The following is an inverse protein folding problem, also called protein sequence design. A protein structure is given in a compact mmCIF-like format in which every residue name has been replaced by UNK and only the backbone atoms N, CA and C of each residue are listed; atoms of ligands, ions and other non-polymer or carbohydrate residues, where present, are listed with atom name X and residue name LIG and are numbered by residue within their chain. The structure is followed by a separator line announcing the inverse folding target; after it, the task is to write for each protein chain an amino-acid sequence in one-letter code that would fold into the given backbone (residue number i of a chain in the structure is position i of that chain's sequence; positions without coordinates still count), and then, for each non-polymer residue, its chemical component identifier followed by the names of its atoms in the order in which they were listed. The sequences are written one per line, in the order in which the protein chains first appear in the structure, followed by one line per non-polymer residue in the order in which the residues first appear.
data_IF_580720816530
#
_entry.id   IF_580720816530
#
_cell.length_a   1.000
_cell.length_b   1.000
_cell.length_c   1.000
_cell.angle_alpha   90.00
_cell.angle_beta   90.00
_cell.angle_gamma   90.00
#
_symmetry.space_group_name_H-M   'P 1'
#
loop_
_entity.id
_entity.type
_entity.pdbx_description
1 polymer ?
#
# COMPACT_ATOMS: atom_id res chain seq x y z
N UNK A 1 -31.34 -17.92 1.32
CA UNK A 1 -30.50 -17.64 2.03
C UNK A 1 -30.88 -16.60 2.75
N UNK A 2 -31.05 -17.39 3.93
CA UNK A 2 -31.37 -16.31 5.35
C UNK A 2 -29.82 -15.84 5.97
N UNK A 3 -29.83 -14.72 6.04
CA UNK A 3 -29.11 -13.94 6.60
C UNK A 3 -28.97 -14.07 8.36
N UNK A 4 -28.21 -14.32 9.12
CA UNK A 4 -28.39 -14.36 10.22
C UNK A 4 -28.67 -13.40 10.86
N UNK A 5 -28.96 -12.99 12.00
CA UNK A 5 -29.25 -11.72 12.66
C UNK A 5 -28.40 -10.84 12.27
N UNK A 6 -28.40 -9.92 11.96
CA UNK A 6 -26.93 -8.75 11.88
C UNK A 6 -26.65 -8.54 13.11
N UNK A 7 -25.35 -8.95 12.91
CA UNK A 7 -24.57 -8.28 14.02
C UNK A 7 -24.29 -7.00 14.35
N UNK A 8 -24.38 -6.67 15.43
CA UNK A 8 -24.55 -5.05 15.43
C UNK A 8 -23.28 -4.59 15.29
N UNK A 9 -23.02 -3.15 14.52
CA UNK A 9 -22.15 -2.64 13.92
C UNK A 9 -21.00 -2.70 15.27
N UNK A 10 -19.78 -2.83 14.57
CA UNK A 10 -18.67 -2.87 15.43
C UNK A 10 -18.03 -1.23 15.38
N UNK A 11 -17.14 -0.68 16.56
CA UNK A 11 -16.34 0.38 16.21
C UNK A 11 -14.98 -0.14 15.78
N UNK A 12 -14.45 0.03 15.30
CA UNK A 12 -13.06 -0.27 14.66
C UNK A 12 -11.74 0.69 14.46
N UNK A 13 -10.30 0.59 15.49
CA UNK A 13 -9.33 0.89 15.15
C UNK A 13 -8.63 0.39 14.34
N UNK A 14 -8.42 1.09 12.97
CA UNK A 14 -6.93 0.42 12.24
C UNK A 14 -5.84 1.16 12.31
N UNK A 15 -4.86 0.64 12.51
CA UNK A 15 -3.97 1.71 13.03
C UNK A 15 -2.86 1.82 11.40
N UNK A 16 -2.73 2.82 10.84
CA UNK A 16 -2.13 3.30 9.33
C UNK A 16 -3.08 3.43 8.21
N UNK A 17 -2.84 4.99 7.48
CA UNK A 17 -3.39 4.88 6.10
C UNK A 17 -2.51 4.45 5.11
N UNK A 18 -1.86 3.49 4.98
CA UNK A 18 -1.65 2.64 4.03
C UNK A 18 -2.33 2.21 3.32
N UNK A 19 -2.05 1.53 2.00
CA UNK A 19 -2.80 0.75 0.88
C UNK A 19 -3.96 -0.35 1.62
N UNK A 20 -3.05 -0.99 2.46
CA UNK A 20 -4.17 -2.07 3.26
C UNK A 20 -5.02 -1.46 3.82
N UNK A 21 -4.89 -0.92 4.94
CA UNK A 21 -5.38 0.19 5.87
C UNK A 21 -7.09 0.67 5.29
N UNK A 22 -6.64 1.51 4.36
CA UNK A 22 -7.87 2.12 3.69
C UNK A 22 -8.83 0.55 2.71
N UNK A 23 -8.21 -0.08 2.13
CA UNK A 23 -8.61 -1.06 1.53
C UNK A 23 -9.57 -1.64 2.61
N UNK A 24 -9.63 -2.26 3.90
CA UNK A 24 -9.89 -2.70 4.88
C UNK A 24 -10.73 -1.42 5.50
N UNK A 25 -10.40 -0.39 5.36
CA UNK A 25 -12.12 0.63 6.02
C UNK A 25 -12.98 1.13 5.27
N UNK A 26 -12.53 0.74 3.94
CA UNK A 26 -13.38 1.04 2.84
C UNK A 26 -14.66 0.01 2.65
N UNK A 27 -14.56 -1.96 3.18
CA UNK A 27 -14.87 -2.91 3.33
C UNK A 27 -15.85 -3.11 4.86
N UNK A 28 -15.18 -2.55 5.71
CA UNK A 28 -15.66 -1.73 6.92
C UNK A 28 -16.61 -1.16 7.01
N UNK A 29 -16.41 0.31 6.64
CA UNK A 29 -17.49 0.90 6.43
C UNK A 29 -18.54 0.65 5.45
N UNK A 30 -18.37 0.26 4.56
CA UNK A 30 -19.53 -0.54 3.37
C UNK A 30 -20.33 -1.88 4.21
N UNK A 31 -20.16 -2.39 5.40
CA UNK A 31 -20.44 -3.48 6.16
C UNK A 31 -21.32 -2.69 7.28
N UNK A 32 -21.29 -0.99 7.44
CA UNK A 32 -22.13 -0.67 8.23
C UNK A 32 -21.12 -0.42 9.62
N UNK A 33 -19.86 -0.70 9.86
CA UNK A 33 -19.19 -0.18 11.04
C UNK A 33 -18.90 1.04 11.00
N UNK A 34 -18.56 1.89 12.51
CA UNK A 34 -17.80 2.55 12.72
C UNK A 34 -16.17 2.24 12.28
N UNK A 35 -15.33 3.15 11.79
CA UNK A 35 -13.98 2.99 11.52
C UNK A 35 -13.12 4.63 11.67
N UNK A 36 -12.30 4.18 12.53
CA UNK A 36 -11.16 5.27 12.66
C UNK A 36 -10.28 4.84 12.03
N UNK A 37 -9.49 5.42 11.56
CA UNK A 37 -8.42 5.13 10.95
C UNK A 37 -6.82 6.19 11.81
N UNK A 38 -6.06 5.83 12.73
CA UNK A 38 -4.90 6.58 12.77
C UNK A 38 -3.89 6.26 12.24
N UNK A 39 -3.45 7.68 12.10
CA UNK A 39 -2.11 7.48 10.86
C UNK A 39 -1.11 8.67 11.50
N UNK A 40 0.29 7.60 11.64
CA UNK A 40 1.53 8.98 12.35
C UNK A 40 1.85 9.97 11.47
N UNK A 41 1.54 10.08 10.18
CA UNK A 41 1.94 11.62 9.36
C UNK A 41 0.60 12.78 9.83
N UNK A 42 1.47 13.63 9.17
CA UNK A 42 0.24 14.65 9.50
C UNK A 42 -0.89 14.58 8.50
N UNK A 43 -0.34 13.92 7.51
CA UNK A 43 -1.16 14.28 6.37
C UNK A 43 -0.89 13.06 5.76
N UNK A 44 -2.19 12.89 4.62
CA UNK A 44 -1.82 11.34 4.48
C UNK A 44 -0.79 11.54 2.92
N UNK A 45 -0.21 10.27 3.10
CA UNK A 45 1.42 9.78 2.80
C UNK A 45 0.80 9.34 1.30
N UNK A 46 0.63 10.42 0.07
CA UNK A 46 0.58 9.94 -1.35
C UNK A 46 1.39 9.84 -2.03
N UNK A 47 2.43 9.57 -2.04
CA UNK A 47 4.01 9.78 -2.31
C UNK A 47 4.56 8.24 -2.46
N UNK A 48 5.39 8.20 -3.31
CA UNK A 48 6.34 6.72 -2.94
C UNK A 48 6.51 6.01 -4.21
N UNK A 49 7.08 4.72 -4.38
CA UNK A 49 7.66 4.34 -5.84
C UNK A 49 6.46 3.95 -6.32
N UNK A 50 6.78 3.11 -7.58
CA UNK A 50 5.95 2.41 -8.51
C UNK A 50 5.24 1.17 -7.98
N UNK A 51 3.99 0.74 -7.58
CA UNK A 51 3.68 -0.67 -7.17
C UNK A 51 2.49 -1.37 -8.21
N UNK A 52 2.64 -2.42 -8.73
CA UNK A 52 2.02 -3.62 -9.18
C UNK A 52 0.68 -4.10 -8.54
N UNK A 53 -0.61 -3.62 -9.17
CA UNK A 53 -1.89 -4.84 -9.31
C UNK A 53 -1.40 -5.71 -9.81
N UNK A 54 -1.69 -7.10 -8.83
CA UNK A 54 -1.59 -8.47 -9.90
C UNK A 54 -2.37 -9.27 -9.38
N UNK A 55 -3.35 -10.40 -10.10
CA UNK A 55 -3.83 -10.98 -9.55
C UNK A 55 -5.11 -10.98 -9.03
N UNK A 56 -5.14 -11.12 -7.58
CA UNK A 56 -6.35 -11.09 -6.73
C UNK A 56 -6.12 -9.45 -5.81
N UNK A 57 -4.89 -8.81 -6.59
CA UNK A 57 -4.96 -6.69 -6.49
C UNK A 57 -6.18 -6.10 -7.24
N UNK A 58 -6.22 -7.24 -8.31
CA UNK A 58 -7.02 -6.57 -9.55
C UNK A 58 -8.53 -7.02 -9.42
N UNK A 59 -9.10 -8.23 -9.17
CA UNK A 59 -9.76 -8.57 -8.07
C UNK A 59 -10.53 -8.04 -7.01
N UNK A 60 -9.58 -7.29 -6.20
CA UNK A 60 -10.05 -6.34 -5.27
C UNK A 60 -10.63 -5.07 -5.53
N UNK A 61 -9.72 -4.80 -6.28
CA UNK A 61 -10.17 -2.96 -6.91
C UNK A 61 -11.16 -3.31 -7.42
N UNK A 62 -11.45 -4.27 -8.62
CA UNK A 62 -12.77 -4.67 -8.88
C UNK A 62 -14.25 -4.75 -8.59
N UNK A 63 -13.98 -5.41 -7.58
CA UNK A 63 -15.05 -5.88 -6.42
C UNK A 63 -15.28 -4.78 -5.49
N UNK A 64 -14.02 -3.46 -5.35
CA UNK A 64 -14.53 -2.29 -4.82
C UNK A 64 -14.70 -1.18 -5.91
N UNK A 65 -14.99 -1.61 -6.95
CA UNK A 65 -15.93 -0.39 -8.19
C UNK A 65 -14.75 0.04 -8.20
N UNK A 66 -13.43 0.29 -8.19
CA UNK A 66 -12.42 1.04 -8.34
C UNK A 66 -11.46 0.91 -9.15
N UNK A 67 -11.27 -0.26 -9.96
CA UNK A 67 -10.69 -0.36 -11.29
C UNK A 67 -10.75 0.56 -12.26
N UNK A 68 -11.92 1.05 -12.69
CA UNK A 68 -11.75 2.47 -13.22
C UNK A 68 -10.76 3.63 -13.01
N UNK A 69 -11.00 3.74 -11.92
CA UNK A 69 -10.32 5.26 -11.55
C UNK A 69 -8.85 4.08 -11.49
N UNK A 70 -8.12 3.37 -11.25
CA UNK A 70 -6.73 2.68 -11.06
C UNK A 70 -6.59 2.77 -12.49
N UNK A 71 -7.06 2.19 -13.48
CA UNK A 71 -6.89 2.26 -14.84
C UNK A 71 -6.26 3.74 -15.12
N UNK A 72 -7.28 4.55 -14.89
CA UNK A 72 -7.11 5.97 -15.00
C UNK A 72 -5.41 7.04 -14.46
N UNK A 73 -4.96 6.25 -13.80
CA UNK A 73 -3.88 6.50 -12.90
C UNK A 73 -2.73 5.81 -13.33
N UNK A 74 -2.83 4.75 -14.18
CA UNK A 74 -1.64 4.00 -14.91
C UNK A 74 -0.11 4.76 -14.69
N UNK A 75 0.52 4.10 -15.27
CA UNK A 75 2.21 4.59 -15.21
C UNK A 75 2.57 3.81 -16.51
N UNK A 76 2.59 3.99 -18.11
CA UNK A 76 2.67 4.06 -19.31
C UNK A 76 4.29 3.46 -19.05
N UNK A 77 4.57 2.28 -18.26
CA UNK A 77 5.63 1.80 -18.95
C UNK A 77 5.60 0.43 -19.88
N UNK A 78 6.27 1.08 -21.19
CA UNK A 78 6.68 0.32 -22.72
C UNK A 78 7.27 -0.91 -22.14
N UNK A 79 7.63 -1.40 -21.45
CA UNK A 79 8.61 -2.51 -21.52
C UNK A 79 10.50 -1.93 -20.76
N UNK A 80 10.67 -3.04 -20.02
CA UNK A 80 12.31 -3.07 -19.75
C UNK A 80 13.41 -3.87 -20.45
N UNK A 81 14.22 -3.18 -20.59
CA UNK A 81 15.46 -3.34 -20.89
C UNK A 81 16.45 -4.01 -20.15
N UNK A 82 17.03 -4.58 -20.04
CA UNK A 82 18.53 -5.31 -19.69
C UNK A 82 19.46 -5.33 -20.18
N UNK A 83 19.96 -3.60 -19.60
CA UNK A 83 21.54 -3.23 -20.23
C UNK A 83 22.49 -3.69 -19.83
N UNK A 84 24.05 -3.22 -19.83
CA UNK A 84 25.21 -3.50 -20.03
C UNK A 84 25.97 -2.64 -19.04
N UNK A 85 27.00 -2.78 -18.77
CA UNK A 85 27.95 -1.18 -18.06
C UNK A 85 27.90 -0.32 -19.05
N UNK A 86 27.82 -0.61 -20.09
CA UNK A 86 28.10 0.99 -21.17
C UNK A 86 26.59 0.96 -21.54
N UNK A 87 25.77 0.59 -20.97
CA UNK A 87 24.16 1.45 -21.46
C UNK A 87 23.48 0.58 -22.74
N UNK A 88 24.54 -0.39 -23.06
CA UNK A 88 23.86 -1.39 -24.66
C UNK A 88 22.81 -2.48 -24.17
N UNK A 89 21.62 -2.48 -24.62
CA UNK A 89 20.71 -3.26 -24.55
C UNK A 89 21.00 -4.84 -25.16
N UNK A 90 21.05 -5.68 -23.69
CA UNK A 90 21.39 -7.39 -23.89
C UNK A 90 19.99 -8.22 -24.13
N UNK A 91 18.49 -7.75 -23.91
CA UNK A 91 17.49 -8.35 -23.81
C UNK A 91 16.63 -7.38 -23.17
N UNK A 92 15.46 -7.36 -23.90
CA UNK A 92 13.87 -6.38 -23.89
C UNK A 92 12.72 -7.15 -23.49
N UNK A 93 12.11 -6.83 -22.73
CA UNK A 93 10.84 -7.47 -22.45
C UNK A 93 9.99 -6.76 -22.53
N UNK A 94 9.14 -6.39 -23.07
CA UNK A 94 8.04 -5.31 -23.51
C UNK A 94 6.90 -5.94 -22.50
N UNK A 95 5.84 -4.36 -22.72
CA UNK A 95 4.99 -5.39 -21.59
C UNK A 95 4.15 -5.59 -22.33
N UNK A 96 3.48 -6.59 -21.71
CA UNK A 96 1.83 -6.71 -22.50
C UNK A 96 0.61 -6.08 -22.48
N UNK A 97 0.35 -5.45 -23.07
CA UNK A 97 -0.50 -4.13 -23.28
C UNK A 97 -2.11 -4.60 -23.79
N UNK A 98 -2.11 -6.15 -23.91
CA UNK A 98 -3.16 -6.99 -24.67
C UNK A 98 -4.65 -7.01 -23.21
N UNK A 99 -4.66 -6.78 -22.29
CA UNK A 99 -5.35 -7.13 -20.94
C UNK A 99 -5.55 -8.77 -21.00
N UNK A 100 -5.12 -9.57 -21.63
CA UNK A 100 -5.08 -10.96 -21.75
C UNK A 100 -3.88 -11.87 -21.88
N UNK A 101 -3.67 -12.98 -20.78
CA UNK A 101 -2.53 -13.40 -20.69
C UNK A 101 -2.20 -13.36 -19.77
N UNK A 102 -0.70 -13.95 -19.61
CA UNK A 102 -0.31 -13.67 -18.19
C UNK A 102 0.82 -12.47 -18.22
N UNK A 103 0.83 -11.61 -17.04
CA UNK A 103 1.52 -10.22 -17.09
C UNK A 103 2.96 -10.55 -17.08
N UNK A 104 3.99 -9.81 -17.47
CA UNK A 104 5.06 -9.51 -18.28
C UNK A 104 6.02 -9.14 -17.19
N UNK A 105 7.30 -9.03 -16.93
CA UNK A 105 8.26 -8.71 -15.80
C UNK A 105 7.36 -7.34 -15.87
N UNK A 106 6.93 -5.98 -16.84
CA UNK A 106 6.04 -4.95 -16.55
C UNK A 106 4.66 -5.45 -15.98
N UNK A 107 3.91 -4.45 -15.75
CA UNK A 107 2.81 -4.83 -15.26
C UNK A 107 1.45 -4.02 -16.12
N UNK A 108 0.90 -4.57 -16.38
CA UNK A 108 -0.55 -3.72 -17.19
C UNK A 108 -0.95 -2.79 -15.72
N UNK A 109 -0.91 -3.11 -14.87
CA UNK A 109 -1.80 -2.63 -14.02
C UNK A 109 -0.54 -1.48 -12.43
N UNK A 110 0.51 -1.00 -13.57
CA UNK A 110 1.72 -0.68 -12.45
C UNK A 110 0.78 1.36 -12.32
N UNK A 111 0.85 1.31 -11.34
CA UNK A 111 0.89 2.72 -10.60
C UNK A 111 1.24 3.09 -9.56
N UNK A 112 1.52 4.99 -9.41
CA UNK A 112 2.63 5.42 -8.50
C UNK A 112 1.71 4.83 -6.81
N UNK A 113 1.96 4.33 -6.35
CA UNK A 113 2.04 3.85 -4.65
C UNK A 113 1.21 5.26 -3.78
N UNK A 114 1.83 6.26 -4.51
CA UNK A 114 0.82 7.43 -3.71
C UNK A 114 -0.40 8.22 -4.51
N UNK A 115 -0.85 7.62 -6.04
CA UNK A 115 -1.88 7.19 -6.46
C UNK A 115 -3.20 6.45 -5.96
N UNK A 116 -2.34 5.23 -5.73
CA UNK A 116 -3.35 3.94 -5.03
C UNK A 116 -3.63 4.63 -3.64
N UNK A 117 -2.93 5.07 -2.98
CA UNK A 117 -3.32 5.26 -1.96
C UNK A 117 -4.56 6.76 -1.41
N UNK A 118 -4.44 7.54 -2.44
CA UNK A 118 -5.37 8.68 -3.21
C UNK A 118 -6.66 8.18 -3.66
N UNK A 119 -6.91 7.21 -4.20
CA UNK A 119 -7.63 6.88 -4.77
C UNK A 119 -8.65 5.94 -3.43
N UNK A 120 -7.73 5.20 -2.89
CA UNK A 120 -8.75 4.72 -1.36
C UNK A 120 -9.21 6.09 -0.83
N UNK A 121 -8.23 6.17 -0.25
CA UNK A 121 -8.41 7.54 0.83
C UNK A 121 -10.13 8.38 -0.07
N UNK A 122 -9.72 8.98 -0.99
CA UNK A 122 -11.34 9.44 -1.95
C UNK A 122 -12.46 8.43 -1.77
N UNK A 123 -12.35 7.04 -1.80
CA UNK A 123 -13.38 6.25 -1.64
C UNK A 123 -13.94 6.38 -0.38
N UNK A 124 -13.46 6.78 0.77
CA UNK A 124 -13.59 6.17 2.10
C UNK A 124 -13.99 7.46 2.86
N UNK A 125 -13.08 8.70 3.02
CA UNK A 125 -12.89 10.38 3.08
C UNK A 125 -14.47 10.57 4.19
N UNK A 126 -15.32 10.19 3.20
CA UNK A 126 -16.94 11.23 4.02
C UNK A 126 -17.47 9.47 4.67
N UNK A 127 -16.90 8.37 4.74
CA UNK A 127 -17.52 7.23 5.75
C UNK A 127 -16.41 7.06 6.56
N UNK A 128 -15.04 7.66 6.52
CA UNK A 128 -14.33 6.88 7.53
C UNK A 128 -13.35 7.86 8.50
N UNK A 129 -13.24 7.67 9.93
CA UNK A 129 -13.04 9.16 10.47
C UNK A 129 -11.39 8.89 10.52
N UNK A 130 -10.32 10.04 9.60
CA UNK A 130 -9.00 9.39 9.62
C UNK A 130 -8.70 10.87 10.55
N UNK A 131 -7.51 10.29 11.70
CA UNK A 131 -6.64 10.84 12.62
C UNK A 131 -5.33 10.73 12.04
N UNK A 132 -4.82 12.37 11.72
CA UNK A 132 -3.07 12.05 10.94
C UNK A 132 -2.96 12.98 12.15
N UNK A 133 -1.63 12.18 11.86
CA UNK A 133 -0.79 13.27 12.95
C UNK A 133 -0.72 12.82 14.37
N UNK A 134 -1.14 11.31 14.53
CA UNK A 134 -2.31 10.39 15.76
C UNK A 134 -1.65 9.22 15.47
N UNK A 135 -1.23 8.28 16.30
CA UNK A 135 -0.41 7.02 16.09
C UNK A 135 -0.99 5.87 17.33
N UNK A 136 -1.00 4.49 17.23
CA UNK A 136 -1.52 3.70 18.34
C UNK A 136 -0.10 3.70 18.96
N UNK A 137 0.58 3.89 20.35
CA UNK A 137 1.46 4.44 21.35
C UNK A 137 1.20 2.60 21.87
N UNK A 138 0.12 2.64 22.26
CA UNK A 138 0.05 1.14 23.09
C UNK A 138 -1.82 0.57 22.99
N UNK A 139 -1.99 -0.24 23.52
CA UNK A 139 -3.34 -0.91 23.77
C UNK A 139 -3.08 -1.80 24.86
N UNK A 140 -4.35 -1.91 25.41
CA UNK A 140 -4.68 -2.87 26.56
C UNK A 140 -6.29 -3.70 26.03
N UNK A 141 -6.38 -4.83 26.63
CA UNK A 141 -7.63 -5.54 26.67
C UNK A 141 -8.38 -6.27 27.18
N UNK A 142 -8.94 -6.31 28.11
CA UNK A 142 -10.14 -7.01 28.85
C UNK A 142 -10.68 -7.73 27.86
N UNK A 143 -11.93 -8.42 29.02
CA UNK A 143 -13.07 -10.03 28.08
C UNK A 143 -13.86 -8.78 27.47
N UNK A 144 -14.14 -7.46 27.97
CA UNK A 144 -15.63 -6.68 27.35
C UNK A 144 -15.06 -5.61 26.15
N UNK A 145 -13.54 -5.14 26.47
CA UNK A 145 -13.09 -4.18 25.26
C UNK A 145 -11.97 -3.78 25.03
N UNK A 146 -11.28 -3.59 23.87
CA UNK A 146 -9.79 -3.10 24.23
C UNK A 146 -9.94 -1.58 23.94
N UNK A 147 -9.22 -0.87 24.49
CA UNK A 147 -8.29 0.68 25.19
C UNK A 147 -6.98 0.71 24.15
N UNK A 148 -6.89 1.64 23.36
CA UNK A 148 -6.27 2.32 22.52
C UNK A 148 -5.24 3.19 23.31
N UNK A 149 -4.07 3.45 23.38
CA UNK A 149 -3.44 5.01 23.80
C UNK A 149 -3.21 5.02 22.74
N UNK A 150 -3.32 6.22 22.26
CA UNK A 150 -2.81 7.49 21.72
C UNK A 150 -1.05 8.28 21.78
N UNK A 151 -0.54 8.28 20.37
CA UNK A 151 0.56 9.12 20.70
C UNK A 151 0.53 10.64 21.15
N UNK A 152 -0.99 11.08 21.08
CA UNK A 152 -1.27 12.53 21.77
C UNK A 152 -1.44 12.40 23.02
N UNK A 153 -1.82 11.26 24.01
CA UNK A 153 -1.72 11.29 25.12
C UNK A 153 -3.77 10.37 24.94
N UNK A 154 -4.24 10.69 24.15
CA UNK A 154 -5.43 10.48 24.41
C UNK A 154 -5.74 8.97 24.45
N UNK A 155 -6.92 8.16 25.00
CA UNK A 155 -7.33 7.08 24.93
C UNK A 155 -8.62 6.76 24.74
N UNK A 156 -8.87 6.06 23.86
CA UNK A 156 -10.40 5.83 23.39
C UNK A 156 -10.57 4.27 23.36
N UNK A 157 -11.61 3.10 23.76
CA UNK A 157 -12.39 2.05 23.76
C UNK A 157 -12.31 1.83 22.11
N UNK A 158 -12.52 0.06 21.61
CA UNK A 158 -12.60 0.04 20.81
C UNK A 158 -13.45 -1.77 20.94
N UNK A 159 -13.97 -2.05 19.67
CA UNK A 159 -14.55 -3.12 19.73
C UNK A 159 -13.03 -4.16 19.06
N UNK A 160 -12.42 -3.79 18.32
CA UNK A 160 -11.46 -4.31 17.63
C UNK A 160 -10.38 -3.26 17.41
N UNK A 161 -8.92 -3.68 17.36
CA UNK A 161 -7.57 -2.72 16.86
C UNK A 161 -6.99 -3.67 15.58
N UNK A 162 -6.46 -3.63 14.49
CA UNK A 162 -6.40 -3.85 13.19
C UNK A 162 -4.66 -3.56 13.20
N UNK A 163 -3.66 -4.13 13.24
CA UNK A 163 -2.31 -3.08 12.87
C UNK A 163 -2.03 -3.48 11.26
N UNK A 164 -2.15 -1.76 10.83
CA UNK A 164 -1.90 -1.35 9.24
C UNK A 164 -0.95 -0.95 9.00
N UNK A 165 0.44 -0.82 9.53
CA UNK A 165 0.81 0.65 10.02
C UNK A 165 2.46 -0.07 9.51
N UNK A 166 2.29 -0.98 8.44
CA UNK A 166 3.71 -1.21 7.67
C UNK A 166 4.81 -2.48 8.52
N UNK A 167 5.65 -2.29 7.55
CA UNK A 167 6.66 -3.34 7.90
C UNK A 167 7.40 -2.96 9.32
N UNK A 168 7.40 -1.55 9.08
CA UNK A 168 8.11 -1.47 11.12
C UNK A 168 7.04 -1.23 12.10
N UNK A 169 5.71 -1.86 11.99
CA UNK A 169 5.03 -2.29 12.69
C UNK A 169 4.61 -2.39 14.15
N UNK A 170 4.70 -1.72 15.26
CA UNK A 170 4.38 -1.28 16.33
C UNK A 170 3.41 -2.23 17.04
N UNK A 171 2.39 -2.16 16.47
CA UNK A 171 1.08 -3.54 16.46
C UNK A 171 1.83 -4.91 16.81
N UNK A 172 2.67 -5.35 15.68
CA UNK A 172 3.11 -6.44 15.24
C UNK A 172 3.96 -6.61 16.74
N UNK A 173 4.83 -5.77 16.95
CA UNK A 173 5.97 -5.93 17.85
C UNK A 173 5.49 -6.03 19.07
N UNK A 174 4.29 -5.62 19.61
CA UNK A 174 3.55 -5.49 20.92
C UNK A 174 3.44 -7.11 21.36
N UNK A 175 3.30 -8.11 20.20
CA UNK A 175 3.17 -10.04 19.94
C UNK A 175 4.16 -10.30 20.63
N UNK A 176 5.43 -10.11 20.18
CA UNK A 176 6.62 -10.46 19.85
C UNK A 176 7.82 -10.41 20.85
N UNK A 177 8.43 -11.52 21.42
CA UNK A 177 9.47 -11.09 22.39
C UNK A 177 10.46 -10.07 22.07
N UNK A 178 10.77 -9.66 23.16
CA UNK A 178 11.86 -8.74 23.50
C UNK A 178 13.02 -8.61 22.51
N UNK A 179 13.04 -8.04 21.84
CA UNK A 179 14.59 -8.04 20.94
C UNK A 179 14.20 -8.95 19.96
N UNK A 180 12.98 -9.70 20.00
CA UNK A 180 13.50 -10.09 18.59
C UNK A 180 12.93 -9.50 16.92
N UNK A 181 14.27 -9.33 15.85
CA UNK A 181 14.09 -8.97 14.86
C UNK A 181 13.06 -9.87 14.02
N UNK A 182 11.91 -9.53 13.46
CA UNK A 182 11.55 -10.11 12.50
C UNK A 182 11.71 -9.75 11.01
N UNK A 183 12.64 -9.71 10.82
CA UNK A 183 13.66 -9.34 9.48
C UNK A 183 15.01 -10.21 9.32
N UNK A 184 15.27 -10.70 8.21
CA UNK A 184 15.99 -11.56 8.05
C UNK A 184 16.79 -10.37 6.85
N UNK A 185 18.00 -10.02 7.40
CA UNK A 185 19.07 -9.13 6.35
C UNK A 185 20.14 -10.24 5.51
N UNK A 186 19.17 -9.89 4.53
CA UNK A 186 20.25 -10.12 3.28
C UNK A 186 21.65 -9.47 2.88
N UNK A 187 21.89 -8.86 3.26
CA UNK A 187 22.94 -8.01 2.80
C UNK A 187 22.43 -6.81 1.27
N UNK A 188 21.65 -6.89 0.78
CA UNK A 188 21.24 -6.45 -0.28
C UNK A 188 20.20 -5.24 -0.02
N UNK A 189 20.74 -4.19 -0.47
CA UNK A 189 20.49 -2.87 -0.29
C UNK A 189 19.88 -2.19 -1.61
N UNK A 190 18.50 -1.63 -1.43
CA UNK A 190 18.07 -0.81 -2.92
C UNK A 190 17.70 0.36 -2.67
N UNK A 191 18.19 1.46 -3.41
CA UNK A 191 17.33 2.99 -3.67
C UNK A 191 16.97 3.26 -4.76
N UNK A 192 15.44 4.11 -4.38
CA UNK A 192 15.36 4.68 -5.18
C UNK A 192 14.89 6.12 -5.18
N UNK A 193 14.43 6.93 -6.23
CA UNK A 193 14.52 8.48 -6.06
C UNK A 193 13.82 9.24 -7.49
N UNK A 194 13.45 10.01 -7.47
CA UNK A 194 12.62 11.07 -8.93
C UNK A 194 13.74 11.60 -9.70
N UNK A 195 13.83 11.40 -10.73
CA UNK A 195 15.03 12.06 -11.71
C UNK A 195 13.88 12.85 -12.84
N UNK A 196 13.91 14.17 -12.72
CA UNK A 196 13.51 14.73 -14.17
C UNK A 196 14.20 14.06 -15.54
N UNK A 197 12.70 13.85 -16.20
CA UNK A 197 12.97 13.35 -17.79
C UNK A 197 14.23 14.43 -18.68
N UNK A 198 14.71 14.04 -19.09
CA UNK A 198 15.40 14.66 -20.41
C UNK A 198 15.02 14.25 -21.62
N UNK A 199 15.09 15.29 -22.35
CA UNK A 199 14.85 14.67 -23.90
C UNK A 199 15.65 13.83 -24.73
N UNK A 200 16.49 13.26 -24.16
CA UNK A 200 17.61 12.44 -24.60
C UNK A 200 17.08 10.66 -23.84
N UNK A 201 16.47 10.76 -22.91
CA UNK A 201 15.97 9.42 -22.31
C UNK A 201 15.22 8.46 -23.00
N UNK A 202 15.62 7.41 -22.73
CA UNK A 202 14.93 6.20 -23.53
C UNK A 202 13.44 5.70 -22.78
N UNK A 203 12.14 5.57 -23.71
CA UNK A 203 11.36 5.20 -22.64
C UNK A 203 11.15 4.18 -22.12
N UNK A 204 12.03 3.04 -22.17
CA UNK A 204 12.01 1.94 -21.97
C UNK A 204 13.06 1.96 -20.36
N UNK A 205 12.27 1.37 -19.70
CA UNK A 205 12.84 1.12 -17.95
C UNK A 205 14.08 0.78 -18.11
N UNK A 206 15.65 0.92 -17.80
CA UNK A 206 16.90 0.17 -18.33
C UNK A 206 17.46 -0.16 -16.27
N UNK A 207 17.69 -1.96 -16.46
CA UNK A 207 18.06 -2.73 -15.29
C UNK A 207 18.92 -3.20 -16.00
N UNK A 208 20.18 -2.91 -14.85
CA UNK A 208 21.69 -2.87 -14.96
C UNK A 208 22.43 -3.91 -14.53
N UNK A 209 23.32 -4.87 -14.47
CA UNK A 209 23.69 -6.21 -13.80
C UNK A 209 25.56 -5.81 -13.26
N UNK A 210 25.55 -6.29 -12.81
CA UNK A 210 26.36 -5.64 -11.22
C UNK A 210 28.16 -5.19 -11.39
N UNK A 211 28.53 -3.53 -10.50
CA UNK A 211 28.97 -3.82 -9.95
C UNK A 211 28.34 -2.59 -9.55
N UNK A 212 27.56 -1.39 -9.71
CA UNK A 212 26.81 -0.57 -9.31
C UNK A 212 25.55 0.07 -10.16
N UNK A 213 24.42 -0.90 -9.99
CA UNK A 213 23.33 -0.46 -10.48
C UNK A 213 22.54 0.79 -10.48
N UNK A 214 22.27 1.52 -11.52
CA UNK A 214 20.95 2.08 -11.05
C UNK A 214 19.90 1.96 -12.12
N UNK A 215 18.39 1.72 -11.43
CA UNK A 215 17.53 1.71 -12.40
C UNK A 215 16.89 2.90 -12.46
N UNK A 216 16.26 2.90 -14.20
CA UNK A 216 15.03 3.98 -14.32
C UNK A 216 14.13 3.79 -14.43
N UNK A 217 13.08 4.05 -14.49
CA UNK A 217 11.70 3.76 -14.94
C UNK A 217 10.62 5.14 -14.67
N UNK A 218 10.26 5.38 -15.96
CA UNK A 218 9.21 6.74 -16.60
C UNK A 218 8.62 6.28 -15.20
N UNK A 219 7.71 8.21 -14.96
CA UNK A 219 6.47 8.09 -14.05
C UNK A 219 5.71 8.62 -14.32
#
# INVERSE_FOLDING_TARGET
MSIGPKSRPLNVLIAGAGVAGQALAFWLARGGHRVVVAERFPELRAYGAQVDLRGQGIDAADAMGLLGEFKNNLVDEPGVAFVNANGKPRATIMANTSGKGRQTLTSEYEIMRGDLVRILNDATRDHVEYRFGVSVAGFDQDDSQMTARFSDGTSEGFDLLVGADGQSSRIRRAFLPDGLDPYWRTGIHMAYWFVPLIASDDPLSATQYPRTGRKRTRS
#
